data_IF_427213577350
#
_entry.id   IF_427213577350
#
_cell.length_a   1.000
_cell.length_b   1.000
_cell.length_c   1.000
_cell.angle_alpha   90.00
_cell.angle_beta   90.00
_cell.angle_gamma   90.00
#
_symmetry.space_group_name_H-M   'P 1'
#
loop_
_entity.id
_entity.type
_entity.pdbx_description
1 polymer ?
#
# COMPACT_ATOMS: atom_id res chain seq x y z
N UNK A 1 -8.11 -3.54 0.97
CA UNK A 1 -7.41 -3.11 2.00
C UNK A 1 -7.77 -4.04 3.19
N UNK A 2 -8.69 -3.37 4.34
CA UNK A 2 -9.02 -3.45 5.47
C UNK A 2 -9.07 -5.28 5.48
N UNK A 3 -9.70 -6.24 4.73
CA UNK A 3 -9.64 -7.61 4.52
C UNK A 3 -8.55 -8.34 4.33
N UNK A 4 -7.30 -7.53 4.04
CA UNK A 4 -6.23 -8.31 3.68
C UNK A 4 -5.85 -8.54 5.17
N UNK A 5 -5.81 -7.42 6.42
CA UNK A 5 -5.72 -7.06 7.68
C UNK A 5 -6.49 -8.04 8.45
N UNK A 6 -7.78 -8.09 8.22
CA UNK A 6 -8.82 -8.82 9.02
C UNK A 6 -9.08 -10.26 8.80
N UNK A 7 -8.88 -10.51 7.69
CA UNK A 7 -9.83 -11.69 7.02
C UNK A 7 -8.43 -12.60 6.58
N UNK A 8 -8.00 -12.56 5.56
CA UNK A 8 -6.84 -12.94 4.77
C UNK A 8 -5.54 -13.40 5.75
N UNK A 9 -4.99 -11.87 6.14
CA UNK A 9 -3.76 -12.61 6.61
C UNK A 9 -3.64 -11.47 8.64
N UNK A 10 -5.45 -12.28 9.46
CA UNK A 10 -5.48 -11.71 10.73
C UNK A 10 -4.17 -11.65 11.59
N UNK A 11 -3.38 -12.81 11.43
CA UNK A 11 -1.90 -13.06 12.15
C UNK A 11 -0.71 -12.17 11.88
N UNK A 12 -1.03 -11.94 10.45
CA UNK A 12 -0.03 -11.36 10.12
C UNK A 12 0.90 -10.17 10.87
N UNK A 13 2.00 -10.08 11.57
CA UNK A 13 2.81 -8.86 11.84
C UNK A 13 2.87 -7.73 11.03
N UNK A 14 3.26 -7.77 9.76
CA UNK A 14 2.98 -6.81 8.65
C UNK A 14 2.62 -7.67 7.30
N UNK A 15 2.03 -7.07 6.44
CA UNK A 15 1.54 -7.55 5.30
C UNK A 15 2.08 -6.72 3.89
N UNK A 16 3.26 -6.93 2.85
CA UNK A 16 3.80 -6.48 2.11
C UNK A 16 2.67 -6.22 1.04
N UNK A 17 2.26 -5.35 0.76
CA UNK A 17 1.30 -4.83 -0.58
C UNK A 17 2.67 -4.41 -1.72
N UNK A 18 2.32 -5.27 -2.71
CA UNK A 18 2.63 -4.67 -4.18
C UNK A 18 1.80 -4.12 -4.99
N UNK A 19 2.14 -2.86 -5.16
CA UNK A 19 1.09 -2.34 -6.17
C UNK A 19 1.45 -1.88 -7.55
N UNK A 20 1.04 -1.94 -8.49
CA UNK A 20 1.78 -2.04 -9.75
C UNK A 20 1.31 -0.99 -10.68
N UNK A 21 0.42 0.00 -10.59
CA UNK A 21 0.07 1.13 -10.88
C UNK A 21 -0.99 1.72 -9.81
N UNK A 22 -1.26 2.83 -9.76
CA UNK A 22 -2.54 3.66 -8.96
C UNK A 22 -2.52 4.41 -8.00
N UNK A 23 -2.32 5.71 -8.08
CA UNK A 23 -2.40 6.63 -6.91
C UNK A 23 -3.43 6.26 -5.77
N UNK A 24 -4.81 5.69 -6.08
CA UNK A 24 -5.62 5.32 -5.32
C UNK A 24 -5.55 3.88 -3.84
N UNK A 25 -4.56 3.85 -3.80
CA UNK A 25 -4.14 2.68 -2.48
C UNK A 25 -2.95 3.68 -1.94
N UNK A 26 -3.00 4.66 -1.51
CA UNK A 26 -2.22 5.05 -1.11
C UNK A 26 -2.75 5.26 0.97
N UNK A 27 -1.85 5.65 1.87
CA UNK A 27 -2.10 5.14 3.03
C UNK A 27 -3.09 6.70 3.45
N UNK A 28 -2.77 7.58 2.34
CA UNK A 28 -4.31 8.84 2.83
C UNK A 28 -5.83 8.25 2.68
N UNK A 29 -5.56 7.74 1.12
CA UNK A 29 -7.40 6.84 1.22
C UNK A 29 -7.42 6.12 2.87
N UNK A 30 -6.83 5.23 3.20
CA UNK A 30 -7.40 4.63 4.39
C UNK A 30 -7.89 5.72 5.48
N UNK A 31 -7.31 7.11 5.91
CA UNK A 31 -7.83 8.09 6.83
C UNK A 31 -9.45 9.14 5.87
N UNK A 32 -9.65 8.96 4.55
CA UNK A 32 -10.68 9.09 4.13
C UNK A 32 -11.66 8.50 4.20
N UNK A 33 -11.46 6.98 4.16
CA UNK A 33 -12.26 5.95 4.20
C UNK A 33 -12.62 5.22 5.74
N UNK A 34 -11.85 5.44 6.51
CA UNK A 34 -11.81 4.86 8.39
C UNK A 34 -12.07 6.14 9.02
N UNK A 35 -12.68 6.16 10.20
CA UNK A 35 -12.23 6.90 11.31
C UNK A 35 -10.43 6.64 11.53
N UNK A 36 -9.99 7.75 12.73
CA UNK A 36 -8.57 7.63 12.37
C UNK A 36 -8.00 6.42 13.06
N UNK A 37 -8.31 6.37 14.30
CA UNK A 37 -8.00 4.82 14.99
C UNK A 37 -8.20 3.45 13.80
N UNK A 38 -9.00 3.41 13.20
CA UNK A 38 -9.00 2.32 12.52
C UNK A 38 -8.22 1.64 11.18
N UNK A 39 -8.03 3.66 10.60
CA UNK A 39 -6.89 4.21 9.45
C UNK A 39 -5.52 3.52 9.96
N UNK A 40 -5.23 3.65 11.23
CA UNK A 40 -3.88 3.61 11.75
C UNK A 40 -3.61 2.71 11.90
N UNK A 41 -4.54 1.37 12.48
CA UNK A 41 -4.36 0.25 12.79
C UNK A 41 -4.10 -0.66 11.48
N UNK A 42 -4.98 0.20 10.54
CA UNK A 42 -4.62 -0.84 8.81
C UNK A 42 -3.56 0.05 8.52
N UNK A 43 -2.84 1.13 8.48
CA UNK A 43 -1.79 1.53 7.86
C UNK A 43 -0.27 0.60 9.04
N UNK A 44 -0.54 0.59 10.26
CA UNK A 44 0.62 -0.22 11.25
C UNK A 44 0.95 -1.37 10.92
N UNK A 45 -0.23 -1.87 10.24
CA UNK A 45 0.23 -3.61 9.54
C UNK A 45 0.26 -3.26 8.07
N UNK A 46 0.07 -2.46 7.38
CA UNK A 46 0.42 -2.64 5.77
C UNK A 46 2.04 -2.05 5.66
N UNK A 47 2.55 -2.45 4.59
CA UNK A 47 4.10 -1.96 4.17
C UNK A 47 3.47 -2.01 2.61
N UNK A 48 3.34 -0.54 2.26
CA UNK A 48 3.10 -0.66 0.50
C UNK A 48 4.77 0.01 0.11
N UNK A 49 4.87 -0.80 -1.19
CA UNK A 49 5.79 -1.34 -2.41
C UNK A 49 4.82 -0.64 -3.42
N UNK A 50 5.71 0.39 -4.38
CA UNK A 50 5.19 0.44 -5.83
C UNK A 50 6.71 -0.09 -6.47
N UNK A 51 5.71 -0.69 -7.38
CA UNK A 51 6.64 -0.95 -8.64
C UNK A 51 7.23 0.65 -9.42
N UNK A 52 8.31 0.88 -9.53
CA UNK A 52 8.42 1.92 -10.54
C UNK A 52 7.25 2.09 -12.06
N UNK A 53 7.14 2.84 -11.99
CA UNK A 53 6.18 3.00 -13.33
C UNK A 53 7.28 3.30 -14.36
N UNK A 54 7.24 2.36 -15.32
CA UNK A 54 8.62 1.93 -16.65
C UNK A 54 7.85 4.15 -16.80
N UNK A 55 8.53 5.08 -16.65
CA UNK A 55 9.13 5.66 -16.89
C UNK A 55 10.35 6.33 -17.45
N UNK A 56 11.24 6.18 -18.26
CA UNK A 56 12.73 6.65 -18.34
C UNK A 56 13.81 5.26 -18.19
N UNK A 57 13.48 4.14 -19.08
CA UNK A 57 14.64 3.84 -19.68
C UNK A 57 14.77 4.44 -20.95
N UNK A 58 15.47 5.95 -21.24
CA UNK A 58 15.84 6.58 -22.08
C UNK A 58 16.79 7.05 -21.67
N UNK A 59 18.21 6.43 -21.31
CA UNK A 59 19.46 7.72 -21.84
C UNK A 59 20.72 6.44 -22.02
N UNK A 60 20.49 6.62 -23.33
CA UNK A 60 21.67 6.58 -23.89
C UNK A 60 22.91 7.43 -23.70
N UNK A 61 23.88 7.23 -22.71
CA UNK A 61 25.15 7.61 -22.18
C UNK A 61 25.45 6.48 -21.60
N UNK A 62 26.38 5.69 -21.90
CA UNK A 62 27.57 4.86 -22.04
C UNK A 62 28.06 4.10 -23.35
#
# INVERSE_FOLDING_TARGET
>A
MKDLVDIYFPRAYKIRVILYNLNTHTPAALYETFLPQGARQNLERLEFHCTPNMELVDSGRN
#
